data_IF_744348961319
#
_entry.id   IF_744348961319
#
_cell.length_a   1.000
_cell.length_b   1.000
_cell.length_c   1.000
_cell.angle_alpha   90.00
_cell.angle_beta   90.00
_cell.angle_gamma   90.00
#
_symmetry.space_group_name_H-M   'P 1'
#
loop_
_entity.id
_entity.type
_entity.pdbx_description
1 polymer ?
#
# COMPACT_ATOMS: atom_id res chain seq x y z
N UNK A 1 9.14 -13.14 15.69
CA UNK A 1 8.86 -12.73 14.41
C UNK A 1 7.88 -11.50 14.19
N UNK A 2 8.27 -10.14 13.69
CA UNK A 2 7.43 -8.87 13.38
C UNK A 2 5.99 -9.41 12.55
N UNK A 3 5.42 -9.93 13.26
CA UNK A 3 3.90 -10.02 11.66
C UNK A 3 3.24 -8.79 11.16
N UNK A 4 3.46 -8.59 9.99
CA UNK A 4 3.20 -7.45 9.24
C UNK A 4 1.84 -7.67 8.17
N UNK A 5 0.91 -6.44 8.46
CA UNK A 5 -0.34 -6.58 7.81
C UNK A 5 -0.76 -5.46 6.59
N UNK A 6 -1.30 -6.00 6.06
CA UNK A 6 -1.57 -4.84 4.69
C UNK A 6 -3.34 -4.66 4.80
N UNK A 7 -3.61 -3.62 5.63
CA UNK A 7 -5.16 -2.97 5.44
C UNK A 7 -5.51 -2.46 4.25
N UNK A 8 -6.92 -2.46 4.10
CA UNK A 8 -7.33 -2.32 2.80
C UNK A 8 -8.52 -1.46 2.81
N UNK A 9 -8.58 0.08 2.49
CA UNK A 9 -10.01 1.00 2.64
C UNK A 9 -10.33 1.23 1.53
N UNK A 10 -11.60 0.71 0.99
CA UNK A 10 -12.38 1.24 0.44
C UNK A 10 -12.62 3.03 0.07
N UNK A 11 -12.32 3.53 -0.89
CA UNK A 11 -13.00 4.60 -1.78
C UNK A 11 -13.90 4.52 -2.79
N UNK A 12 -15.11 5.14 -2.34
CA UNK A 12 -16.66 4.94 -3.17
C UNK A 12 -16.73 6.27 -4.02
N UNK A 13 -16.95 5.65 -5.20
CA UNK A 13 -17.45 7.00 -5.97
C UNK A 13 -19.04 7.45 -5.94
N UNK A 14 -19.67 8.59 -6.56
CA UNK A 14 -20.49 9.21 -6.06
C UNK A 14 -22.02 8.04 -5.91
N UNK A 15 -22.08 7.24 -6.50
CA UNK A 15 -22.76 5.82 -6.23
C UNK A 15 -22.82 4.89 -5.41
N UNK A 16 -21.76 5.39 -4.66
CA UNK A 16 -21.57 3.98 -3.72
C UNK A 16 -20.95 2.72 -4.09
N UNK A 17 -20.30 2.74 -5.13
CA UNK A 17 -19.56 1.47 -5.96
C UNK A 17 -18.08 1.83 -5.51
N UNK A 18 -17.19 0.63 -5.28
CA UNK A 18 -15.98 0.96 -4.56
C UNK A 18 -15.45 1.14 -6.03
N UNK A 19 -14.64 2.18 -5.75
CA UNK A 19 -13.72 3.48 -7.18
C UNK A 19 -12.43 2.77 -6.99
N UNK A 20 -11.70 2.91 -5.76
CA UNK A 20 -10.19 2.18 -5.53
C UNK A 20 -10.08 1.92 -4.05
N UNK A 21 -9.07 1.19 -3.75
CA UNK A 21 -8.75 0.91 -2.23
C UNK A 21 -6.88 1.77 -2.11
N UNK A 22 -7.24 2.53 -0.94
CA UNK A 22 -6.60 3.00 0.03
C UNK A 22 -5.77 1.64 0.60
N UNK A 23 -4.60 1.24 0.70
CA UNK A 23 -3.76 0.19 1.15
C UNK A 23 -2.82 0.93 2.34
N UNK A 24 -2.72 0.00 3.74
CA UNK A 24 -2.51 0.61 4.50
C UNK A 24 -0.97 -0.15 5.52
N UNK A 25 -0.28 0.36 5.67
CA UNK A 25 0.82 -0.25 6.48
C UNK A 25 0.13 -0.78 8.37
N UNK A 26 0.12 -1.87 8.78
CA UNK A 26 0.01 -2.39 10.03
C UNK A 26 0.99 -3.26 10.52
N UNK A 27 1.56 -2.60 11.42
CA UNK A 27 2.51 -3.72 12.43
C UNK A 27 1.91 -4.68 13.34
N UNK A 28 1.55 -5.69 12.96
CA UNK A 28 1.20 -6.77 14.46
C UNK A 28 1.22 -6.71 15.51
N UNK A 29 0.15 -6.27 16.65
CA UNK A 29 -0.07 -6.46 17.62
C UNK A 29 -0.72 -4.96 18.18
N UNK A 30 -0.19 -3.72 17.03
CA UNK A 30 -1.23 -2.69 17.50
C UNK A 30 -2.41 -2.08 16.68
N UNK A 31 -3.88 -1.44 17.06
CA UNK A 31 -4.61 -1.13 16.58
C UNK A 31 -4.19 0.45 15.99
N UNK A 32 -3.17 0.36 16.62
CA UNK A 32 -2.72 2.05 16.06
C UNK A 32 -1.57 1.81 14.64
N UNK A 33 -1.50 3.29 13.97
CA UNK A 33 -0.69 3.70 13.09
C UNK A 33 0.74 3.64 13.84
N UNK A 34 1.65 3.09 13.74
CA UNK A 34 2.60 2.53 14.73
C UNK A 34 3.24 4.28 14.17
N UNK A 35 3.76 4.85 15.55
CA UNK A 35 5.09 5.97 14.87
C UNK A 35 6.19 5.28 14.06
N UNK A 36 5.88 5.02 12.70
CA UNK A 36 7.11 4.40 12.31
C UNK A 36 6.53 5.13 10.72
N UNK A 37 8.30 5.50 10.80
CA UNK A 37 8.72 6.26 9.47
C UNK A 37 8.03 6.14 8.68
N UNK A 38 7.19 7.29 7.97
CA UNK A 38 6.44 6.64 7.12
C UNK A 38 7.02 6.40 5.36
N UNK A 39 8.58 6.62 5.16
CA UNK A 39 9.22 6.09 4.27
C UNK A 39 9.04 4.58 4.65
N UNK A 40 9.59 4.58 5.44
CA UNK A 40 10.33 2.68 5.73
C UNK A 40 8.67 1.83 5.75
N UNK A 41 7.80 2.73 6.04
CA UNK A 41 6.40 2.00 6.37
C UNK A 41 5.67 2.01 4.82
N UNK A 42 5.66 2.75 4.09
CA UNK A 42 5.32 2.95 2.37
C UNK A 42 6.11 1.76 1.56
N UNK A 43 7.77 1.88 1.99
CA UNK A 43 8.54 0.84 0.96
C UNK A 43 8.29 -0.60 1.34
N UNK A 44 8.07 -0.64 2.58
CA UNK A 44 7.84 -2.16 3.26
C UNK A 44 6.23 -2.58 2.38
N UNK A 45 5.29 -1.70 2.25
CA UNK A 45 3.52 -2.13 1.88
C UNK A 45 4.44 -2.38 0.66
N UNK A 46 4.79 -1.58 -0.46
CA UNK A 46 5.61 -1.52 -1.97
C UNK A 46 5.83 -2.89 -1.88
N UNK A 47 7.27 -3.14 -1.06
CA UNK A 47 7.67 -4.73 -1.58
C UNK A 47 6.58 -5.68 -1.15
N UNK A 48 5.99 -5.62 0.40
CA UNK A 48 5.25 -6.84 0.12
C UNK A 48 3.98 -6.95 -0.77
N UNK A 49 3.39 -5.86 -1.49
CA UNK A 49 2.01 -6.07 -2.34
C UNK A 49 2.43 -6.57 -3.76
N UNK A 50 3.84 -6.10 -3.93
CA UNK A 50 4.10 -6.54 -5.22
C UNK A 50 4.88 -7.55 -6.05
N UNK A 51 5.53 -8.09 -4.52
CA UNK A 51 6.21 -9.28 -4.23
C UNK A 51 5.90 -10.34 -3.90
N UNK A 52 4.99 -10.54 -2.45
CA UNK A 52 4.60 -11.58 -2.34
C UNK A 52 3.23 -11.83 -2.37
N UNK A 53 1.99 -10.75 -2.17
CA UNK A 53 1.08 -11.03 -2.41
C UNK A 53 0.65 -11.02 -3.69
N UNK A 54 1.19 -9.92 -4.53
CA UNK A 54 0.39 -9.45 -5.95
C UNK A 54 -0.74 -8.26 -5.62
N UNK A 55 -1.10 -7.20 -6.30
CA UNK A 55 -1.77 -6.19 -6.24
C UNK A 55 -3.22 -6.82 -6.65
N UNK A 56 -3.51 -7.54 -7.67
CA UNK A 56 -4.65 -8.42 -7.92
C UNK A 56 -5.36 -8.91 -6.88
N UNK A 57 -4.63 -9.59 -6.00
CA UNK A 57 -5.28 -10.47 -4.87
C UNK A 57 -5.45 -9.21 -3.62
N UNK A 58 -5.13 -8.07 -3.27
CA UNK A 58 -5.25 -7.38 -2.50
C UNK A 58 -6.57 -5.67 -3.39
N UNK A 59 -6.57 -5.99 -3.79
CA UNK A 59 -7.38 -4.61 -5.27
C UNK A 59 -8.58 -5.68 -5.98
N UNK A 60 -7.72 -6.59 -6.51
CA UNK A 60 -8.84 -7.17 -7.93
C UNK A 60 -8.18 -6.36 -9.16
N UNK A 61 -9.67 -5.80 -9.86
CA UNK A 61 -9.34 -4.98 -10.72
C UNK A 61 -9.34 -3.13 -10.34
N UNK A 62 -9.50 -3.09 -9.35
CA UNK A 62 -9.63 -1.52 -8.61
C UNK A 62 -8.35 -1.23 -8.57
N UNK A 63 -8.26 0.47 -8.81
CA UNK A 63 -7.18 0.99 -8.40
C UNK A 63 -6.80 1.15 -6.78
N UNK A 64 -4.99 1.21 -7.12
CA UNK A 64 -4.78 1.23 -5.53
C UNK A 64 -4.46 2.86 -5.20
N UNK A 65 -4.20 3.37 -4.39
CA UNK A 65 -3.80 4.38 -3.51
C UNK A 65 -2.90 3.69 -2.28
N UNK A 66 -1.98 4.81 -2.61
CA UNK A 66 -0.65 4.33 -1.17
C UNK A 66 -0.36 5.79 -0.81
N UNK A 67 -0.50 5.83 0.17
CA UNK A 67 0.43 6.83 1.41
C UNK A 67 1.72 7.08 0.73
N UNK A 68 2.16 7.97 0.63
CA UNK A 68 3.54 8.45 -0.13
C UNK A 68 3.69 9.96 0.58
N UNK A 69 5.37 9.73 1.42
CA UNK A 69 5.74 11.06 2.42
C UNK A 69 6.11 11.73 1.10
N UNK A 70 7.08 12.79 1.58
CA UNK A 70 7.55 14.18 0.45
C UNK A 70 9.00 13.37 0.22
N UNK A 71 9.37 12.89 0.98
CA UNK A 71 11.07 12.15 0.35
C UNK A 71 10.61 11.18 -0.47
N UNK A 72 9.74 10.09 -0.10
CA UNK A 72 10.19 9.60 -1.20
C UNK A 72 9.14 9.76 -2.71
N UNK A 73 8.16 10.45 -2.62
CA UNK A 73 8.25 11.14 -4.01
C UNK A 73 8.92 12.41 -4.40
N UNK A 74 10.05 12.90 -3.92
CA UNK A 74 10.93 13.34 -4.48
C UNK A 74 12.36 12.67 -5.10
N UNK A 75 12.80 11.29 -4.16
CA UNK A 75 13.59 10.41 -4.18
C UNK A 75 13.72 8.68 -4.43
N UNK A 76 12.26 8.38 -5.12
CA UNK A 76 11.74 7.45 -5.62
C UNK A 76 12.80 6.64 -6.08
N UNK A 77 13.55 6.07 -5.78
CA UNK A 77 14.17 4.99 -6.56
C UNK A 77 13.24 4.35 -7.69
N UNK A 78 13.74 4.38 -8.83
CA UNK A 78 13.38 3.85 -10.39
C UNK A 78 12.20 2.58 -9.57
N UNK A 79 10.97 2.52 -10.10
CA UNK A 79 10.58 1.41 -9.79
C UNK A 79 11.23 -0.01 -10.03
N UNK A 80 11.63 -0.87 -9.20
CA UNK A 80 11.63 -2.02 -9.32
C UNK A 80 11.37 -3.05 -10.34
N UNK A 81 10.20 -2.88 -10.68
CA UNK A 81 8.77 -3.41 -11.70
C UNK A 81 8.99 -2.66 -12.73
N UNK A 82 8.92 -3.23 -13.86
CA UNK A 82 8.31 -2.89 -14.91
C UNK A 82 6.82 -2.80 -15.38
N UNK A 83 6.25 -2.02 -15.94
CA UNK A 83 4.34 -1.45 -16.32
C UNK A 83 3.88 -2.73 -16.31
N UNK A 84 4.20 -3.91 -16.82
CA UNK A 84 3.29 -4.76 -16.80
C UNK A 84 3.30 -5.77 -15.61
N UNK A 85 3.66 -4.94 -14.66
CA UNK A 85 3.41 -5.48 -13.09
C UNK A 85 2.55 -4.57 -11.96
N UNK A 86 2.23 -3.13 -12.92
CA UNK A 86 1.14 -2.32 -12.20
C UNK A 86 0.00 -2.29 -12.94
#
# INVERSE_FOLDING_TARGET
MQDYFIGRQAIFDRRLRVYAYELLYREGDTSHAPSVDGDRATSRLMLNAFTEMGLNRIAGDQRVFLNMTRSLLMDMPEFPFGKERL
#
